data_IF_055398555524
#
_entry.id   IF_055398555524
#
_cell.length_a   1.000
_cell.length_b   1.000
_cell.length_c   1.000
_cell.angle_alpha   90.00
_cell.angle_beta   90.00
_cell.angle_gamma   90.00
#
_symmetry.space_group_name_H-M   'P 1'
#
loop_
_entity.id
_entity.type
_entity.pdbx_description
1 polymer ?
#
# COMPACT_ATOMS: atom_id res chain seq x y z
N UNK A 1 -10.27 0.07 -16.71
CA UNK A 1 -9.84 0.05 -15.52
C UNK A 1 -8.80 -1.44 -14.95
N UNK A 2 -7.38 -1.28 -15.07
CA UNK A 2 -7.04 -2.71 -14.22
C UNK A 2 -6.95 -2.92 -12.78
N UNK A 3 -7.28 -4.09 -12.88
CA UNK A 3 -7.44 -4.64 -11.24
C UNK A 3 -5.83 -5.13 -10.64
N UNK A 4 -5.57 -4.57 -9.54
CA UNK A 4 -4.52 -5.31 -8.39
C UNK A 4 -3.82 -6.23 -9.14
N UNK A 5 -5.03 -7.33 -8.76
CA UNK A 5 -5.09 -8.27 -9.29
C UNK A 5 -4.48 -8.99 -10.70
N UNK A 6 -4.81 -8.11 -11.54
CA UNK A 6 -4.06 -8.34 -13.20
C UNK A 6 -2.99 -7.85 -13.35
N UNK A 7 -2.48 -6.71 -12.65
CA UNK A 7 -1.90 -6.33 -12.29
C UNK A 7 0.00 -6.92 -11.54
N UNK A 8 -0.77 -7.56 -10.66
CA UNK A 8 0.23 -8.44 -9.54
C UNK A 8 0.45 -9.80 -10.76
N UNK A 9 -0.54 -10.48 -11.77
CA UNK A 9 -0.65 -11.51 -12.21
C UNK A 9 0.58 -11.22 -13.59
N UNK A 10 0.58 -9.95 -14.21
CA UNK A 10 1.68 -9.45 -14.90
C UNK A 10 2.95 -9.14 -14.24
N UNK A 11 3.23 -8.61 -13.22
CA UNK A 11 4.65 -8.70 -12.55
C UNK A 11 5.22 -9.85 -12.95
N UNK A 12 4.29 -10.90 -12.11
CA UNK A 12 4.49 -12.63 -11.95
C UNK A 12 5.22 -13.43 -13.26
N UNK A 13 4.27 -13.06 -14.43
CA UNK A 13 4.07 -13.38 -15.55
C UNK A 13 5.38 -13.33 -16.05
N UNK A 14 6.64 -11.61 -15.99
CA UNK A 14 7.93 -11.14 -16.46
C UNK A 14 8.53 -11.64 -15.44
N UNK A 15 8.62 -12.69 -14.42
CA UNK A 15 9.31 -12.79 -13.26
C UNK A 15 9.83 -11.54 -12.18
N UNK A 16 9.13 -10.60 -12.39
CA UNK A 16 9.40 -9.18 -11.66
C UNK A 16 8.84 -9.58 -9.90
N UNK A 17 9.42 -9.14 -9.09
CA UNK A 17 9.61 -9.04 -7.65
C UNK A 17 10.00 -8.05 -7.44
N UNK A 18 9.37 -7.65 -6.08
CA UNK A 18 9.89 -6.50 -5.11
C UNK A 18 10.72 -6.78 -4.09
N UNK A 19 11.85 -6.28 -3.66
CA UNK A 19 12.71 -6.15 -2.68
C UNK A 19 12.32 -5.06 -1.53
N UNK A 20 13.47 -5.08 -0.58
CA UNK A 20 13.12 -3.66 0.24
C UNK A 20 11.56 -4.03 1.37
N UNK A 21 11.04 -2.57 1.35
CA UNK A 21 10.21 -2.67 1.98
C UNK A 21 9.56 -1.12 2.23
N UNK A 22 8.08 -0.97 2.21
CA UNK A 22 7.62 0.89 2.15
C UNK A 22 8.04 0.75 3.38
N UNK A 23 7.89 2.40 4.21
CA UNK A 23 8.19 2.83 5.31
C UNK A 23 6.54 3.92 5.40
N UNK A 24 6.10 3.42 6.58
CA UNK A 24 4.86 4.56 7.21
C UNK A 24 4.54 5.01 7.93
N UNK A 25 4.03 6.42 7.79
CA UNK A 25 3.65 7.42 9.40
C UNK A 25 2.38 7.80 9.25
N UNK A 26 1.75 6.95 10.42
CA UNK A 26 0.39 6.70 10.63
C UNK A 26 -0.31 7.60 11.29
N UNK A 27 -1.44 8.12 11.28
CA UNK A 27 -2.03 8.86 12.36
C UNK A 27 -3.24 7.88 11.99
N UNK A 28 -4.41 7.98 13.38
CA UNK A 28 -5.52 7.54 13.21
C UNK A 28 -6.61 8.89 13.27
N UNK A 29 -7.40 9.18 12.41
CA UNK A 29 -7.98 10.01 12.47
C UNK A 29 -9.55 9.95 12.79
N UNK A 30 -10.08 9.09 12.65
CA UNK A 30 -11.09 8.65 13.75
C UNK A 30 -11.32 7.46 14.24
N UNK A 31 -11.79 6.97 15.34
CA UNK A 31 -12.03 5.89 16.02
C UNK A 31 -13.01 5.90 16.27
N UNK A 32 -14.37 4.79 15.82
CA UNK A 32 -15.52 4.46 16.79
C UNK A 32 -15.49 2.79 17.00
N UNK A 33 -15.60 3.03 18.04
CA UNK A 33 -15.29 1.63 19.15
C UNK A 33 -16.93 1.22 19.63
N UNK A 34 -18.00 2.34 19.73
CA UNK A 34 -19.52 1.76 20.26
C UNK A 34 -19.93 0.73 19.64
N UNK A 35 -19.92 1.03 17.91
CA UNK A 35 -20.22 -0.03 16.83
C UNK A 35 -20.08 -1.10 17.16
N UNK A 36 -21.17 -1.67 16.72
CA UNK A 36 -21.20 -3.33 16.32
C UNK A 36 -20.06 -4.23 16.11
N UNK A 37 -19.34 -3.82 14.89
CA UNK A 37 -17.66 -3.79 14.28
C UNK A 37 -16.80 -2.36 14.68
N UNK A 38 -16.36 -2.45 15.57
CA UNK A 38 -15.24 -1.32 15.60
C UNK A 38 -14.76 -0.77 14.52
N UNK A 39 -14.43 0.41 14.52
CA UNK A 39 -13.72 0.93 12.99
C UNK A 39 -12.99 2.01 13.17
N UNK A 40 -12.08 2.23 12.07
CA UNK A 40 -11.19 3.40 12.08
C UNK A 40 -10.80 3.81 10.95
N UNK A 41 -10.57 5.21 10.77
CA UNK A 41 -10.18 5.83 9.87
C UNK A 41 -8.51 6.47 9.72
N UNK A 42 -7.76 6.08 9.02
CA UNK A 42 -6.63 6.62 9.55
C UNK A 42 -6.06 7.16 8.12
N UNK A 43 -5.00 8.30 7.89
CA UNK A 43 -4.23 8.91 7.62
C UNK A 43 -2.48 8.04 7.26
N UNK A 44 -2.20 7.73 6.38
CA UNK A 44 -1.20 7.11 6.45
C UNK A 44 -0.02 7.67 5.28
N UNK A 45 1.06 8.31 5.36
CA UNK A 45 1.88 8.54 4.62
C UNK A 45 2.50 7.11 4.57
N UNK A 46 2.85 6.89 3.31
CA UNK A 46 3.20 5.64 2.52
C UNK A 46 4.61 6.10 1.62
N UNK A 47 5.88 5.54 2.25
CA UNK A 47 6.75 5.90 1.25
C UNK A 47 7.77 4.97 0.64
N UNK A 48 7.30 4.86 -0.40
CA UNK A 48 8.07 3.84 -1.18
C UNK A 48 9.11 4.00 -1.56
N UNK A 49 9.98 4.61 -1.30
CA UNK A 49 11.86 4.89 -2.04
C UNK A 49 12.29 3.78 -1.91
N UNK A 50 12.21 3.13 -0.91
CA UNK A 50 13.16 1.72 -0.43
C UNK A 50 12.61 0.47 -1.16
N UNK A 51 11.36 0.86 -1.67
CA UNK A 51 10.58 -0.15 -2.26
C UNK A 51 10.96 -0.93 -3.86
N UNK A 52 12.01 -1.71 -4.24
CA UNK A 52 12.59 -1.43 -5.68
C UNK A 52 11.70 -3.12 -6.45
N UNK A 53 11.97 -2.73 -7.25
CA UNK A 53 10.96 -3.94 -8.65
C UNK A 53 12.58 -4.08 -9.30
N UNK A 54 12.77 -5.29 -9.28
CA UNK A 54 13.74 -6.22 -10.00
C UNK A 54 13.19 -7.31 -10.50
N UNK A 55 13.98 -8.18 -11.28
CA UNK A 55 13.64 -9.14 -12.29
C UNK A 55 14.35 -10.04 -11.39
N UNK A 56 13.58 -11.30 -10.68
CA UNK A 56 13.76 -12.70 -9.89
C UNK A 56 15.00 -13.15 -10.15
N UNK A 57 15.09 -13.38 -11.90
CA UNK A 57 16.72 -14.50 -11.87
C UNK A 57 17.98 -13.37 -12.07
N UNK A 58 17.80 -12.33 -12.30
CA UNK A 58 19.34 -11.50 -12.43
C UNK A 58 19.23 -10.47 -11.49
N UNK A 59 18.32 -10.21 -10.54
CA UNK A 59 18.38 -9.13 -9.47
C UNK A 59 19.08 -7.58 -9.83
N UNK A 60 18.70 -7.49 -11.59
CA UNK A 60 18.80 -6.30 -12.14
C UNK A 60 17.60 -5.26 -12.02
N UNK A 61 17.28 -3.94 -11.30
CA UNK A 61 16.73 -3.23 -11.60
C UNK A 61 15.40 -3.14 -12.59
N UNK A 62 14.40 -3.38 -12.81
CA UNK A 62 13.20 -2.85 -13.83
C UNK A 62 12.97 -1.08 -14.01
N UNK A 63 13.00 -0.71 -14.74
CA UNK A 63 13.18 0.66 -15.54
C UNK A 63 11.52 0.86 -14.55
N UNK A 64 11.54 1.89 -14.02
CA UNK A 64 10.06 2.49 -13.97
C UNK A 64 9.87 4.01 -13.84
N UNK A 65 8.77 4.51 -14.64
CA UNK A 65 8.78 6.01 -14.88
C UNK A 65 9.30 6.91 -13.96
N UNK A 66 9.99 7.99 -14.31
CA UNK A 66 10.45 8.44 -13.05
C UNK A 66 9.84 9.75 -12.74
N UNK A 67 9.10 10.01 -13.29
CA UNK A 67 7.62 10.94 -12.26
C UNK A 67 6.57 10.17 -11.35
N UNK A 68 6.98 8.87 -11.12
CA UNK A 68 6.08 8.48 -10.27
C UNK A 68 5.89 8.83 -8.63
N UNK A 69 4.87 9.02 -8.38
CA UNK A 69 4.87 9.89 -6.91
C UNK A 69 5.21 8.67 -5.70
N UNK A 70 6.53 8.58 -5.48
CA UNK A 70 6.96 8.16 -4.49
C UNK A 70 6.54 7.66 -3.10
N UNK A 71 6.26 8.97 -2.75
CA UNK A 71 5.44 9.09 -1.14
C UNK A 71 4.28 10.01 -1.37
N UNK A 72 3.65 9.65 -0.98
CA UNK A 72 2.07 9.62 -1.20
C UNK A 72 0.93 9.34 0.51
N UNK A 73 -0.27 10.15 0.63
CA UNK A 73 -1.00 10.10 1.65
C UNK A 73 -1.59 8.58 1.17
N UNK A 74 -2.12 7.95 2.12
CA UNK A 74 -3.08 6.74 2.38
C UNK A 74 -4.46 7.38 2.89
N UNK A 75 -5.32 7.06 2.34
CA UNK A 75 -6.65 6.94 3.53
C UNK A 75 -7.24 5.38 3.42
N UNK A 76 -7.29 5.40 4.72
CA UNK A 76 -7.39 3.86 5.37
C UNK A 76 -8.65 3.58 6.08
N UNK A 77 -9.53 2.94 6.14
CA UNK A 77 -10.22 1.85 6.89
C UNK A 77 -9.98 0.59 7.14
N UNK A 78 -9.96 0.71 8.35
CA UNK A 78 -9.93 -0.47 9.36
C UNK A 78 -11.17 -0.76 9.76
N UNK A 79 -11.43 -2.53 10.67
CA UNK A 79 -12.61 -2.81 11.16
C UNK A 79 -12.05 -3.80 12.18
N UNK A 80 -12.45 -3.65 13.16
CA UNK A 80 -11.75 -4.61 14.79
C UNK A 80 -13.03 -6.41 14.19
N UNK A 81 -12.40 -6.88 13.96
CA UNK A 81 -12.78 -8.43 13.77
C UNK A 81 -12.29 -9.58 14.89
N UNK A 82 -13.50 -9.49 16.32
CA UNK A 82 -12.91 -10.01 17.63
C UNK A 82 -11.68 -9.36 18.24
N UNK A 83 -10.36 -10.00 18.42
CA UNK A 83 -9.68 -9.42 18.59
C UNK A 83 -8.49 -8.68 18.16
N UNK A 84 -8.78 -8.62 16.54
CA UNK A 84 -7.72 -8.04 15.70
C UNK A 84 -8.63 -6.82 14.62
N UNK A 85 -7.76 -6.22 13.87
CA UNK A 85 -7.97 -5.06 13.22
C UNK A 85 -7.41 -5.45 12.02
N UNK A 86 -8.31 -5.18 10.73
CA UNK A 86 -8.15 -5.60 9.32
C UNK A 86 -8.10 -4.21 8.62
N UNK A 87 -7.39 -4.13 8.09
CA UNK A 87 -7.66 -3.07 6.43
C UNK A 87 -9.03 -3.87 5.62
N UNK A 88 -9.55 -2.95 5.48
CA UNK A 88 -10.72 -3.21 5.02
C UNK A 88 -11.05 -2.44 4.20
N UNK A 89 -10.63 -1.14 3.66
CA UNK A 89 -9.72 -0.24 2.41
C UNK A 89 -8.67 0.65 2.65
N UNK A 90 -8.15 0.77 1.65
CA UNK A 90 -6.92 1.39 1.30
C UNK A 90 -6.92 2.11 0.12
N UNK A 91 -7.17 3.88 0.01
CA UNK A 91 -7.15 4.32 -1.08
C UNK A 91 -5.91 5.28 -0.98
N UNK A 92 -5.54 5.28 -1.61
CA UNK A 92 -4.24 6.07 -2.37
C UNK A 92 -4.28 7.26 -2.83
N UNK A 93 -3.50 8.67 -2.59
CA UNK A 93 -4.03 9.75 -2.95
C UNK A 93 -2.98 10.57 -3.66
N UNK A 94 -3.49 11.19 -4.59
CA UNK A 94 -2.49 11.96 -5.42
C UNK A 94 -2.08 13.13 -4.90
N UNK A 95 -1.75 13.24 -3.49
CA UNK A 95 -1.12 13.99 -2.34
C UNK A 95 0.08 13.62 -2.14
N UNK A 96 1.50 14.45 -2.19
CA UNK A 96 2.43 14.08 -1.55
C UNK A 96 2.67 14.21 -0.12
N UNK A 97 3.46 13.10 0.83
CA UNK A 97 3.65 13.85 2.46
C UNK A 97 5.04 13.27 2.19
#
# INVERSE_FOLDING_TARGET
>A
MVSTETDLTDLRSKGIVTTGAPTHNAKVDKLDSARKVPSAQLTDCLDSTDWKFVYRKSGKPVAMPENRLIRYETKVTAEKWGKQWRIVEVTPQQDAC
#
